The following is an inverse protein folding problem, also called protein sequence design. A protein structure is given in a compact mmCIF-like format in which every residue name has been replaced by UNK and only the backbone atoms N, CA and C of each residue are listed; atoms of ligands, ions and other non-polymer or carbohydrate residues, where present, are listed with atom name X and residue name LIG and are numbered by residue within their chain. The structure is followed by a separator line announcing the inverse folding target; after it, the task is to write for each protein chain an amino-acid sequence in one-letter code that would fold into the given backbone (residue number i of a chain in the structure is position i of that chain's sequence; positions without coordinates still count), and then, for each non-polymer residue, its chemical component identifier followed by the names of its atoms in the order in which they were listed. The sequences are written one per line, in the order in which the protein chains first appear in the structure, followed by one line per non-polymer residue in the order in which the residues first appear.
data_IF_174883389556
#
_entry.id   IF_174883389556
#
_cell.length_a   1.000
_cell.length_b   1.000
_cell.length_c   1.000
_cell.angle_alpha   90.00
_cell.angle_beta   90.00
_cell.angle_gamma   90.00
#
_symmetry.space_group_name_H-M   'P 1'
#
loop_
_entity.id
_entity.type
_entity.pdbx_description
1 polymer ?
#
# COMPACT_ATOMS: atom_id res chain seq x y z
N UNK A 1 25.43 22.04 16.88
CA UNK A 1 24.50 21.23 16.72
C UNK A 1 24.19 21.40 14.84
N UNK A 2 24.37 22.33 14.08
CA UNK A 2 23.96 22.15 12.88
C UNK A 2 24.82 20.84 12.12
N UNK A 3 26.39 21.04 12.15
CA UNK A 3 27.30 20.08 11.46
C UNK A 3 26.97 18.99 11.71
N UNK A 4 26.77 18.35 12.78
CA UNK A 4 26.10 16.92 13.35
C UNK A 4 24.97 16.24 12.35
N UNK A 5 24.15 17.52 12.70
CA UNK A 5 23.00 17.26 11.81
C UNK A 5 23.12 17.18 10.07
N UNK A 6 23.58 17.86 9.78
CA UNK A 6 23.99 17.91 8.33
C UNK A 6 24.94 17.11 7.84
N UNK A 7 26.15 16.09 9.00
CA UNK A 7 26.26 15.08 8.38
C UNK A 7 25.50 13.58 8.31
N UNK A 8 24.66 13.26 9.33
CA UNK A 8 23.63 12.36 9.82
C UNK A 8 22.53 12.57 8.78
N UNK A 9 22.20 13.26 8.07
CA UNK A 9 21.43 13.57 6.77
C UNK A 9 21.52 13.62 5.54
N UNK A 10 23.13 13.81 5.46
CA UNK A 10 24.03 13.18 4.17
C UNK A 10 24.24 11.65 3.85
N UNK A 11 24.39 11.45 5.15
CA UNK A 11 24.48 9.59 5.32
C UNK A 11 23.06 8.71 5.38
N UNK A 12 22.25 9.50 5.41
CA UNK A 12 20.30 8.78 5.38
C UNK A 12 20.50 9.19 4.16
N UNK A 13 20.96 10.19 3.12
CA UNK A 13 20.74 10.34 1.83
C UNK A 13 21.63 9.87 0.63
N UNK A 14 23.36 9.57 1.22
CA UNK A 14 23.63 8.35 0.45
C UNK A 14 23.68 7.15 0.44
N UNK A 15 22.92 6.39 1.90
CA UNK A 15 22.48 5.13 2.28
C UNK A 15 21.16 5.01 1.42
N UNK A 16 20.15 5.87 0.83
CA UNK A 16 19.39 5.70 -0.37
C UNK A 16 19.47 5.59 -1.30
N UNK A 17 20.57 5.68 -1.98
CA UNK A 17 21.07 5.67 -3.22
C UNK A 17 22.03 4.26 -3.13
N UNK A 18 22.25 3.32 -2.05
CA UNK A 18 22.87 2.58 -1.91
C UNK A 18 22.34 1.43 -2.99
N UNK A 19 23.31 0.74 -3.85
CA UNK A 19 22.49 -0.99 -4.91
C UNK A 19 22.33 -1.87 -4.08
N UNK A 20 22.92 -2.70 -3.06
CA UNK A 20 22.50 -3.55 -1.99
C UNK A 20 22.22 -2.99 -0.77
N UNK A 21 20.73 -3.87 -0.97
CA UNK A 21 19.75 -3.19 0.40
C UNK A 21 19.51 -4.78 1.03
N UNK A 22 20.46 -4.99 2.48
CA UNK A 22 19.63 -5.70 3.32
C UNK A 22 19.07 -4.63 4.28
N UNK A 23 17.93 -4.64 4.42
CA UNK A 23 16.97 -4.11 5.27
C UNK A 23 17.63 -4.62 6.99
N UNK A 24 17.78 -5.55 7.16
CA UNK A 24 18.04 -6.20 8.80
C UNK A 24 19.50 -5.03 8.77
N UNK A 25 20.19 -5.09 7.74
CA UNK A 25 21.42 -4.30 8.17
C UNK A 25 21.40 -2.62 8.78
N UNK A 26 20.42 -2.31 8.15
CA UNK A 26 20.48 -0.70 8.15
C UNK A 26 18.93 -0.08 8.56
N UNK A 27 18.12 -1.32 9.16
CA UNK A 27 16.78 -1.40 9.94
C UNK A 27 16.75 0.68 10.54
N UNK A 28 17.41 0.78 11.27
CA UNK A 28 17.93 2.17 12.13
C UNK A 28 17.74 3.30 11.34
N UNK A 29 18.53 3.13 9.80
CA UNK A 29 18.64 4.32 9.29
C UNK A 29 17.45 4.86 8.50
N UNK A 30 17.40 3.35 7.97
CA UNK A 30 15.52 3.99 7.23
C UNK A 30 14.61 4.04 8.08
N UNK A 31 14.23 3.38 9.16
CA UNK A 31 13.22 4.20 10.27
C UNK A 31 13.19 5.38 10.71
N UNK A 32 14.75 5.67 10.91
CA UNK A 32 15.00 7.33 11.00
C UNK A 32 14.56 8.15 9.71
N UNK A 33 14.75 7.85 8.62
CA UNK A 33 14.52 8.49 7.16
C UNK A 33 13.26 8.78 7.07
N UNK A 34 11.96 7.57 7.28
CA UNK A 34 10.87 7.74 7.43
C UNK A 34 10.01 8.42 8.18
N UNK A 35 10.68 8.59 9.63
CA UNK A 35 10.26 9.80 10.50
C UNK A 35 10.72 10.88 10.48
N UNK A 36 11.48 11.07 9.51
CA UNK A 36 12.34 12.64 9.03
C UNK A 36 10.95 13.74 9.11
N UNK A 37 11.55 14.68 9.49
CA UNK A 37 10.33 15.98 9.05
C UNK A 37 10.62 16.58 7.59
N UNK A 38 11.97 15.70 7.19
CA UNK A 38 12.08 16.20 5.38
C UNK A 38 11.53 15.22 4.71
N UNK A 39 10.60 15.52 3.93
CA UNK A 39 10.18 15.47 3.20
C UNK A 39 10.75 14.39 2.00
N UNK A 40 11.97 14.63 1.69
CA UNK A 40 12.47 14.27 0.84
C UNK A 40 13.49 13.09 1.40
N UNK A 41 13.94 12.90 2.37
CA UNK A 41 14.07 11.81 3.17
C UNK A 41 13.20 10.55 3.42
N UNK A 42 12.17 10.82 3.77
CA UNK A 42 10.71 10.03 3.92
C UNK A 42 10.29 9.27 2.28
N UNK A 43 10.35 10.40 1.51
CA UNK A 43 9.87 9.55 0.06
C UNK A 43 11.14 8.46 -0.49
N UNK A 44 12.26 9.18 -0.19
CA UNK A 44 13.81 8.40 -0.29
C UNK A 44 13.52 7.05 0.20
N UNK A 45 13.13 6.97 1.88
CA UNK A 45 13.05 5.63 2.39
C UNK A 45 11.84 4.84 1.96
N UNK A 46 10.53 5.18 1.86
CA UNK A 46 9.65 4.60 1.14
C UNK A 46 9.62 4.04 -0.22
N UNK A 47 10.48 4.89 -1.03
CA UNK A 47 10.80 4.54 -2.88
C UNK A 47 11.77 3.24 -2.58
N UNK A 48 12.77 3.48 -1.47
CA UNK A 48 13.60 2.24 -0.91
C UNK A 48 13.18 1.25 -0.83
N UNK A 49 12.10 1.10 0.49
CA UNK A 49 11.71 0.11 1.45
C UNK A 49 10.36 -0.63 -0.07
N UNK A 50 9.97 0.08 -1.04
CA UNK A 50 9.22 -0.47 -2.05
C UNK A 50 10.00 -1.24 -2.96
N UNK A 51 11.14 -0.31 -3.27
CA UNK A 51 12.04 -1.49 -4.29
C UNK A 51 12.75 -2.69 -3.72
N UNK A 52 12.59 -2.45 -2.12
CA UNK A 52 13.44 -4.06 -1.54
C UNK A 52 12.52 -4.61 -1.47
N UNK A 53 10.89 -4.68 -1.32
CA UNK A 53 9.97 -5.68 -1.56
C UNK A 53 9.33 -6.44 -2.79
N UNK A 54 10.37 -5.29 -4.11
CA UNK A 54 9.92 -5.84 -5.38
C UNK A 54 10.71 -6.75 -6.13
N UNK A 55 11.71 -7.29 -4.66
CA UNK A 55 12.74 -8.63 -5.12
C UNK A 55 12.42 -9.93 -4.16
N UNK A 56 13.04 -10.73 -5.12
CA UNK A 56 12.58 -12.66 -4.72
C UNK A 56 13.21 -12.79 -3.07
N UNK A 57 12.00 -13.28 -2.56
CA UNK A 57 11.86 -13.76 -0.86
C UNK A 57 10.67 -12.86 -0.62
N UNK A 58 9.42 -12.73 -1.13
CA UNK A 58 8.89 -11.34 -0.87
C UNK A 58 8.15 -11.84 0.98
N UNK A 59 8.38 -13.21 1.20
CA UNK A 59 7.94 -13.26 2.86
C UNK A 59 8.38 -12.83 3.88
N UNK A 60 10.01 -12.89 3.46
CA UNK A 60 11.36 -12.55 4.46
C UNK A 60 10.83 -11.31 4.62
N UNK A 61 11.17 -10.83 2.90
CA UNK A 61 11.12 -9.01 2.91
C UNK A 61 10.17 -8.21 3.81
N UNK A 62 8.51 -9.01 3.41
CA UNK A 62 7.69 -8.13 4.14
C UNK A 62 7.52 -8.57 5.90
N UNK A 63 8.10 -9.58 6.34
CA UNK A 63 8.56 -9.53 7.80
C UNK A 63 9.18 -8.67 8.31
N UNK A 64 10.18 -8.48 7.49
CA UNK A 64 11.62 -8.06 7.92
C UNK A 64 10.80 -6.21 8.01
N UNK A 65 9.94 -6.01 6.98
CA UNK A 65 9.47 -4.47 6.88
C UNK A 65 8.59 -4.00 8.07
N UNK A 66 7.47 -5.36 8.21
CA UNK A 66 6.67 -5.28 9.27
C UNK A 66 7.62 -5.36 10.71
N UNK A 67 8.62 -5.69 10.48
CA UNK A 67 9.20 -5.60 12.07
C UNK A 67 9.83 -4.52 12.64
N UNK A 68 9.44 -3.55 11.37
CA UNK A 68 9.47 -1.56 11.63
C UNK A 68 8.80 -1.13 12.46
N UNK A 69 7.84 -2.20 12.29
CA UNK A 69 6.15 -1.08 13.23
C UNK A 69 5.69 0.17 11.74
N UNK A 70 5.75 -0.57 10.56
CA UNK A 70 5.60 0.86 9.99
C UNK A 70 4.06 0.75 9.47
N UNK A 71 3.39 0.29 9.67
CA UNK A 71 1.81 0.44 9.47
C UNK A 71 1.45 1.55 9.83
N UNK A 72 1.44 1.72 10.86
CA UNK A 72 0.93 3.62 10.75
C UNK A 72 1.18 4.60 10.48
N UNK A 73 2.42 4.38 9.95
CA UNK A 73 3.06 5.13 8.92
C UNK A 73 2.66 4.87 7.96
N UNK A 74 2.63 4.22 7.44
CA UNK A 74 1.51 3.73 6.08
C UNK A 74 0.66 4.24 5.57
N UNK A 75 -0.22 4.33 7.04
CA UNK A 75 -1.52 5.37 6.93
C UNK A 75 -1.62 6.73 6.91
N UNK A 76 -0.23 7.24 7.43
CA UNK A 76 0.07 8.55 7.83
C UNK A 76 0.32 9.21 6.05
N UNK A 77 0.93 8.64 5.51
CA UNK A 77 1.68 8.69 4.32
C UNK A 77 0.97 8.86 3.07
N UNK A 78 -0.08 7.44 3.50
CA UNK A 78 -1.52 7.34 2.53
C UNK A 78 -2.47 8.76 2.73
N UNK A 79 -2.79 9.08 3.32
CA UNK A 79 -3.76 10.32 3.56
C UNK A 79 -2.48 11.74 3.62
N UNK A 80 -1.69 11.96 3.44
CA UNK A 80 -0.45 12.77 2.79
C UNK A 80 -1.16 13.30 1.59
N UNK A 81 -2.67 13.72 1.32
CA UNK A 81 -3.23 14.62 0.02
C UNK A 81 -3.00 15.11 -0.98
N UNK A 82 -1.85 16.14 -0.32
CA UNK A 82 -1.33 16.84 -1.12
C UNK A 82 -0.04 16.40 -1.76
N UNK A 83 0.32 15.36 -1.41
CA UNK A 83 1.77 14.57 -1.75
C UNK A 83 1.87 13.18 -2.92
N UNK A 84 0.85 13.07 -3.87
CA UNK A 84 0.55 12.32 -4.74
C UNK A 84 1.75 11.48 -4.71
N UNK A 85 3.15 11.94 -5.14
CA UNK A 85 4.13 10.70 -5.00
C UNK A 85 4.21 10.10 -4.09
N UNK A 86 4.25 10.42 -2.38
CA UNK A 86 4.47 9.61 -1.68
C UNK A 86 2.81 8.67 -1.20
N UNK A 87 1.65 9.48 -1.90
CA UNK A 87 0.65 8.16 -1.89
C UNK A 87 0.94 6.71 -2.45
N UNK A 88 1.23 7.49 -3.55
CA UNK A 88 1.55 6.18 -5.15
C UNK A 88 2.55 4.96 -4.44
N UNK A 89 3.81 5.85 -4.28
CA UNK A 89 5.08 4.95 -3.61
C UNK A 89 4.44 3.87 -2.11
N UNK A 90 4.00 4.74 -0.86
CA UNK A 90 3.07 3.75 -0.28
C UNK A 90 2.05 2.78 -0.30
N UNK A 91 1.07 3.38 -1.37
CA UNK A 91 0.33 2.10 -1.64
C UNK A 91 1.08 0.90 -2.42
N UNK A 92 1.97 1.13 -3.08
CA UNK A 92 2.93 0.56 -3.43
C UNK A 92 3.92 -0.59 -2.56
N UNK A 93 3.71 0.08 -1.46
CA UNK A 93 4.33 -0.75 -0.16
C UNK A 93 3.38 -1.91 0.41
N UNK A 94 1.82 -1.11 0.03
CA UNK A 94 0.80 -1.57 0.42
C UNK A 94 0.53 -2.98 -0.43
N UNK A 95 0.67 -2.99 -1.49
CA UNK A 95 0.42 -3.73 -2.49
C UNK A 95 1.60 -4.90 -2.04
N UNK A 96 2.78 -4.94 -2.28
CA UNK A 96 3.62 -6.28 -1.96
C UNK A 96 3.33 -6.17 -0.57
N UNK A 97 3.01 -5.81 0.61
CA UNK A 97 2.71 -6.64 1.75
C UNK A 97 1.38 -7.65 1.45
N UNK A 98 0.92 -7.23 0.40
CA UNK A 98 -0.86 -7.54 0.60
C UNK A 98 -0.63 -8.58 -0.28
N UNK A 99 0.92 -8.74 -1.26
CA UNK A 99 1.10 -10.01 -2.26
C UNK A 99 1.77 -10.83 -1.44
N UNK A 100 2.00 -11.29 -0.09
CA UNK A 100 2.61 -11.98 0.71
C UNK A 100 1.79 -13.02 1.18
N UNK A 101 2.28 -13.75 1.91
CA UNK A 101 1.44 -14.73 3.04
C UNK A 101 -0.20 -14.31 3.47
N UNK A 102 -0.83 -14.86 3.53
CA UNK A 102 -2.08 -14.36 4.77
C UNK A 102 -1.46 -13.98 5.74
N UNK A 103 -0.59 -14.01 6.75
CA UNK A 103 -0.71 -13.31 7.74
C UNK A 103 -0.29 -11.55 7.22
N UNK A 104 0.17 -11.34 6.22
CA UNK A 104 0.90 -10.15 5.88
C UNK A 104 -0.42 -9.38 5.62
N UNK A 105 -1.57 -10.09 4.81
CA UNK A 105 -2.60 -9.63 4.96
C UNK A 105 -3.88 -9.08 6.17
N UNK A 106 -3.42 -10.08 6.99
CA UNK A 106 -3.88 -10.08 8.40
C UNK A 106 -3.30 -8.71 9.23
N UNK A 107 -2.05 -8.68 8.81
CA UNK A 107 -1.39 -7.37 9.48
C UNK A 107 -1.98 -6.25 8.71
N UNK A 108 -2.29 -6.15 7.58
CA UNK A 108 -2.63 -4.37 7.09
C UNK A 108 -4.24 -4.70 7.52
N UNK A 109 -4.91 -5.69 7.57
CA UNK A 109 -6.50 -5.90 7.95
C UNK A 109 -6.91 -5.20 9.67
N UNK A 110 -5.87 -5.81 10.42
CA UNK A 110 -5.89 -5.82 11.84
C UNK A 110 -5.31 -4.44 11.98
N UNK A 111 -4.21 -3.72 11.00
CA UNK A 111 -3.94 -2.07 11.82
C UNK A 111 -4.86 -1.15 10.56
N UNK A 112 -6.40 -1.62 10.04
CA UNK A 112 -7.09 -0.70 9.76
C UNK A 112 -6.76 -0.07 8.26
N UNK A 113 -5.43 -0.66 7.62
CA UNK A 113 -5.33 -0.04 6.20
C UNK A 113 -6.34 -0.19 5.37
N UNK A 114 -6.99 -1.01 5.05
CA UNK A 114 -8.13 -1.35 3.99
C UNK A 114 -9.19 -0.35 4.11
N UNK A 115 -9.60 0.36 5.11
CA UNK A 115 -10.34 1.78 5.39
C UNK A 115 -9.40 2.49 4.89
N UNK A 116 -8.49 3.16 4.99
CA UNK A 116 -7.83 4.07 4.64
C UNK A 116 -7.46 4.28 3.24
N UNK A 117 -7.23 3.18 2.31
CA UNK A 117 -7.41 2.63 1.26
C UNK A 117 -8.63 2.96 0.58
N UNK A 118 -9.19 2.42 0.61
CA UNK A 118 -10.86 3.12 0.15
C UNK A 118 -11.34 4.76 0.42
N UNK A 119 -11.42 5.33 1.58
CA UNK A 119 -10.93 6.64 1.84
C UNK A 119 -10.47 7.28 0.44
N UNK A 120 -9.33 7.04 0.86
CA UNK A 120 -8.06 7.51 -0.44
C UNK A 120 -8.67 7.70 -2.09
N UNK A 121 -9.27 6.33 -2.02
CA UNK A 121 -9.16 5.68 -3.65
C UNK A 121 -10.76 6.58 -3.83
N UNK A 122 -11.38 7.10 -2.81
CA UNK A 122 -12.64 7.92 -2.99
C UNK A 122 -12.49 9.74 -3.66
N UNK A 123 -11.24 9.72 -2.03
CA UNK A 123 -11.29 11.65 -2.56
C UNK A 123 -9.52 12.07 -3.72
N UNK A 124 -9.17 10.74 -4.14
CA UNK A 124 -7.81 11.41 -4.97
C UNK A 124 -8.55 11.52 -5.70
N UNK A 125 -7.86 12.88 -6.66
CA UNK A 125 -7.97 12.81 -8.34
C UNK A 125 -6.77 12.47 -8.95
N UNK A 126 -5.97 11.78 -8.61
CA UNK A 126 -4.79 10.67 -9.31
C UNK A 126 -4.71 9.72 -9.30
N UNK A 127 -4.72 9.75 -11.02
CA UNK A 127 -5.57 7.90 -11.68
C UNK A 127 -4.18 7.05 -11.41
N UNK A 128 -3.08 7.73 -10.81
CA UNK A 128 -1.69 6.12 -10.95
C UNK A 128 -1.83 6.14 -9.09
N UNK A 129 -2.24 6.88 -8.16
CA UNK A 129 -2.67 6.50 -6.42
C UNK A 129 -3.64 5.60 -6.80
N UNK A 130 -4.84 6.06 -7.68
CA UNK A 130 -6.17 5.30 -7.46
C UNK A 130 -6.04 4.05 -7.79
N UNK A 131 -5.48 3.76 -8.98
CA UNK A 131 -5.17 2.40 -9.51
C UNK A 131 -4.06 1.48 -8.53
N UNK A 132 -2.84 2.24 -8.01
CA UNK A 132 -2.30 1.46 -7.01
C UNK A 132 -3.33 0.60 -6.07
N UNK A 133 -3.69 1.61 -5.49
CA UNK A 133 -4.77 1.26 -3.89
C UNK A 133 -5.55 0.14 -4.41
N UNK A 134 -6.25 0.42 -5.28
CA UNK A 134 -7.26 -0.66 -6.44
C UNK A 134 -6.56 -1.71 -6.45
N UNK A 135 -5.15 -2.41 -6.96
CA UNK A 135 -4.11 -3.48 -7.02
C UNK A 135 -4.09 -3.78 -5.47
N UNK A 136 -3.66 -2.99 -4.47
CA UNK A 136 -3.59 -3.33 -2.92
C UNK A 136 -5.14 -3.84 -2.13
N UNK A 137 -6.40 -3.28 -2.72
CA UNK A 137 -7.40 -4.40 -2.55
C UNK A 137 -7.78 -5.30 -3.19
N UNK A 138 -7.69 -5.03 -4.27
CA UNK A 138 -7.49 -6.68 -5.42
C UNK A 138 -6.60 -7.69 -4.70
N UNK A 139 -5.27 -7.61 -4.36
CA UNK A 139 -4.73 -8.51 -3.36
C UNK A 139 -5.30 -9.07 -2.20
N UNK A 140 -5.45 -8.49 -1.54
CA UNK A 140 -6.24 -8.30 0.05
C UNK A 140 -7.68 -9.46 -0.21
N UNK A 141 -8.27 -9.00 -1.18
CA UNK A 141 -9.91 -9.41 -1.49
C UNK A 141 -9.67 -11.14 -2.17
N UNK A 142 -8.32 -10.96 -2.55
CA UNK A 142 -8.10 -12.51 -3.14
C UNK A 142 -7.30 -13.42 -2.59
N UNK A 143 -6.78 -12.73 -1.19
CA UNK A 143 -6.31 -13.71 -0.36
C UNK A 143 -7.33 -14.61 0.52
N UNK A 144 -8.51 -13.87 0.57
CA UNK A 144 -10.32 -14.75 1.12
C UNK A 144 -10.85 -14.11 1.81
N UNK A 145 -12.32 -15.15 1.93
CA UNK A 145 -13.47 -14.55 1.69
C UNK A 145 -13.72 -13.54 2.95
N UNK A 146 -13.19 -13.85 3.99
CA UNK A 146 -12.89 -12.82 5.32
C UNK A 146 -12.73 -11.39 4.70
N UNK A 147 -11.20 -11.31 4.36
CA UNK A 147 -10.92 -10.16 4.03
C UNK A 147 -11.52 -9.40 3.17
N UNK A 148 -12.03 -10.01 1.62
CA UNK A 148 -12.81 -9.49 0.90
C UNK A 148 -14.46 -9.21 1.10
N UNK A 149 -15.17 -9.72 2.48
CA UNK A 149 -16.27 -9.04 3.18
C UNK A 149 -16.15 -7.81 3.97
N UNK A 150 -14.44 -7.64 4.22
CA UNK A 150 -14.13 -6.45 5.23
C UNK A 150 -14.07 -5.50 4.27
N UNK A 151 -13.16 -5.57 3.26
CA UNK A 151 -13.22 -4.66 2.29
C UNK A 151 -14.50 -4.12 1.60
N UNK A 152 -15.75 -5.52 1.56
CA UNK A 152 -16.69 -4.82 0.98
C UNK A 152 -17.88 -4.08 1.59
N UNK A 153 -17.80 -4.76 3.09
CA UNK A 153 -18.43 -3.91 4.41
C UNK A 153 -17.98 -2.47 4.27
N UNK A 154 -16.86 -2.15 4.22
CA UNK A 154 -16.50 -0.99 4.04
C UNK A 154 -16.75 0.10 2.73
N UNK A 155 -17.25 -0.61 1.95
CA UNK A 155 -17.94 0.30 0.64
C UNK A 155 -16.69 0.76 -0.35
N UNK A 156 -16.33 -0.29 -0.72
CA UNK A 156 -15.29 -0.48 -1.73
C UNK A 156 -15.87 -0.72 -2.99
N UNK A 157 -17.45 -0.54 -3.35
CA UNK A 157 -18.02 -1.44 -4.05
C UNK A 157 -18.44 0.22 -5.18
N UNK A 158 -18.87 0.98 -3.98
CA UNK A 158 -18.98 2.58 -4.99
C UNK A 158 -17.76 3.20 -5.88
N UNK A 159 -16.68 3.26 -5.38
CA UNK A 159 -15.49 3.52 -5.95
C UNK A 159 -14.97 2.92 -7.10
N UNK A 160 -15.06 1.52 -6.72
CA UNK A 160 -14.81 0.46 -8.38
C UNK A 160 -16.06 0.90 -9.00
N UNK A 161 -17.41 0.45 -9.00
CA UNK A 161 -18.26 1.21 -10.29
C UNK A 161 -18.07 2.28 -10.91
N UNK A 162 -17.55 3.52 -9.57
CA UNK A 162 -17.94 4.93 -10.32
C UNK A 162 -16.77 4.52 -11.61
N UNK A 163 -15.49 4.29 -11.25
CA UNK A 163 -14.10 4.13 -12.30
C UNK A 163 -14.91 3.12 -13.73
N UNK A 164 -15.83 2.01 -13.21
CA UNK A 164 -15.87 0.99 -14.71
C UNK A 164 -16.98 1.92 -15.36
N UNK A 165 -17.63 2.67 -14.79
CA UNK A 165 -19.15 3.27 -15.70
C UNK A 165 -18.33 4.95 -16.11
N UNK A 166 -16.75 5.09 -15.44
CA UNK A 166 -16.59 6.48 -16.36
C UNK A 166 -15.22 6.36 -17.03
N UNK A 167 -15.45 4.85 -17.60
CA UNK A 167 -13.75 4.37 -18.06
C UNK A 167 -13.45 5.30 -19.17
N UNK A 168 -14.01 5.79 -19.52
CA UNK A 168 -13.52 7.20 -20.61
C UNK A 168 -12.41 7.88 -20.02
N UNK A 169 -12.42 8.01 -18.77
CA UNK A 169 -11.75 9.02 -18.07
C UNK A 169 -10.42 8.36 -17.53
N UNK A 170 -10.37 7.20 -17.86
CA UNK A 170 -9.30 6.39 -16.98
C UNK A 170 -8.46 6.25 -18.58
N UNK A 171 -6.84 5.93 -17.73
CA UNK A 171 -6.58 5.27 -18.36
C UNK A 171 -6.96 2.98 -18.36
N UNK A 172 -6.13 2.88 -19.59
CA UNK A 172 -6.57 1.56 -19.89
C UNK A 172 -5.76 0.20 -19.14
N UNK A 173 -4.73 0.86 -18.17
CA UNK A 173 -4.43 0.24 -16.82
C UNK A 173 -4.97 0.20 -15.91
N UNK A 174 -5.47 1.42 -15.35
CA UNK A 174 -6.64 1.92 -14.39
C UNK A 174 -7.78 0.63 -14.21
N UNK A 175 -8.58 0.70 -15.67
CA UNK A 175 -9.60 0.56 -15.79
C UNK A 175 -9.39 -1.28 -15.86
N UNK A 176 -8.43 -1.98 -16.26
CA UNK A 176 -8.21 -3.29 -16.15
C UNK A 176 -7.87 -4.04 -15.34
N UNK A 177 -7.02 -2.96 -13.98
CA UNK A 177 -6.61 -3.11 -12.65
C UNK A 177 -8.31 -3.25 -11.74
N UNK A 178 -9.35 -2.37 -11.86
CA UNK A 178 -10.27 -2.42 -11.79
C UNK A 178 -11.21 -3.48 -11.86
N UNK A 179 -11.16 -3.59 -13.24
CA UNK A 179 -11.82 -5.13 -13.41
C UNK A 179 -11.71 -6.43 -12.68
N UNK A 180 -10.29 -6.41 -12.91
CA UNK A 180 -9.54 -7.55 -12.10
C UNK A 180 -9.82 -7.74 -10.57
N UNK A 181 -9.48 -6.46 -9.64
CA UNK A 181 -10.56 -6.21 -8.58
C UNK A 181 -11.58 -6.19 -8.27
N UNK A 182 -12.24 -5.88 -9.03
CA UNK A 182 -13.80 -6.24 -9.17
C UNK A 182 -13.86 -7.57 -9.17
N UNK A 183 -13.54 -8.65 -9.55
CA UNK A 183 -13.37 -10.34 -10.22
C UNK A 183 -12.84 -10.90 -8.78
N UNK A 184 -12.16 -10.35 -8.26
CA UNK A 184 -11.74 -10.77 -6.42
C UNK A 184 -12.84 -10.39 -5.62
N UNK A 185 -13.39 -9.85 -6.09
CA UNK A 185 -14.82 -8.77 -4.78
C UNK A 185 -15.64 -10.04 -4.64
N UNK A 186 -15.94 -10.61 -6.36
CA UNK A 186 -16.83 -11.50 -6.34
C UNK A 186 -16.61 -13.08 -6.38
N UNK A 187 -15.06 -13.54 -5.96
CA UNK A 187 -14.33 -15.15 -5.68
C UNK A 187 -14.92 -14.99 -4.61
N UNK A 188 -14.72 -16.61 -4.13
CA UNK A 188 -15.05 -17.47 -3.10
C UNK A 188 -16.67 -17.40 -2.50
N UNK A 189 -17.65 -17.54 -3.46
CA UNK A 189 -18.80 -17.65 -2.85
C UNK A 189 -18.80 -18.77 -2.32
N UNK A 190 -19.56 -18.49 -0.90
CA UNK A 190 -20.04 -19.51 0.00
C UNK A 190 -21.27 -20.19 -0.34
N UNK A 191 -21.20 -21.54 -0.92
CA UNK A 191 -22.25 -22.12 -1.47
C UNK A 191 -23.83 -22.22 -0.63
N UNK A 192 -23.60 -21.44 0.89
CA UNK A 192 -24.55 -21.91 2.11
C UNK A 192 -25.24 -20.71 2.59
N UNK A 193 -24.77 -19.61 2.42
CA UNK A 193 -25.40 -18.28 2.80
C UNK A 193 -26.56 -17.38 1.88
N UNK A 194 -27.49 -17.53 2.03
CA UNK A 194 -28.59 -17.02 1.19
C UNK A 194 -28.57 -15.14 1.10
N UNK A 195 -27.79 -14.63 2.33
CA UNK A 195 -28.03 -13.28 2.12
C UNK A 195 -27.40 -12.50 1.03
N UNK A 196 -28.34 -12.42 0.07
CA UNK A 196 -27.44 -11.65 -1.20
C UNK A 196 -27.93 -10.34 -0.94
N UNK A 197 -27.85 -9.68 -0.01
CA UNK A 197 -28.33 -8.34 0.54
C UNK A 197 -27.21 -7.55 0.37
N UNK A 198 -25.98 -8.05 -0.05
CA UNK A 198 -24.78 -7.42 -0.23
C UNK A 198 -23.98 -6.60 -1.77
N UNK A 199 -24.56 -7.33 -2.51
CA UNK A 199 -24.23 -7.29 -4.25
C UNK A 199 -25.43 -6.23 -4.85
#
# INVERSE_FOLDING_TARGET
MQQKYWEKTTMAYQFVKSRCLSLPQHAHAVYNALHSPVRQLRLAAVVRLRKYLSLQNVDERVDNVLALNIIPLLIEFLESYHDNLLQYETAWIITNIAAGSTQHTEALVAGDVTRHLIKVLSTSTNIEVQTQIIWALGNIAGDGAVFRDIILSAGVLDPLLYILTHYDKYDYMAVRITVWATANMCRGCRCSDPSWSLV
#
